data_IF_260953381167
#
_entry.id   IF_260953381167
#
_cell.length_a   1.000
_cell.length_b   1.000
_cell.length_c   1.000
_cell.angle_alpha   90.00
_cell.angle_beta   90.00
_cell.angle_gamma   90.00
#
_symmetry.space_group_name_H-M   'P 1'
#
loop_
_entity.id
_entity.type
_entity.pdbx_description
1 polymer ?
#
# COMPACT_ATOMS: atom_id res chain seq x y z
N UNK A 1 -8.13 11.85 -6.87
CA UNK A 1 -8.76 10.88 -7.06
C UNK A 1 -10.80 11.24 -7.12
N UNK A 2 -11.64 10.61 -8.07
CA UNK A 2 -12.63 10.48 -8.17
C UNK A 2 -13.22 9.24 -7.80
N UNK A 3 -14.16 9.10 -7.11
CA UNK A 3 -14.88 7.48 -7.15
C UNK A 3 -16.69 7.04 -7.48
N UNK A 4 -16.78 6.12 -8.40
CA UNK A 4 -18.13 6.10 -8.66
C UNK A 4 -18.59 4.88 -8.39
N UNK A 5 -20.22 4.13 -8.16
CA UNK A 5 -20.33 2.62 -8.56
C UNK A 5 -20.09 2.59 -9.57
N UNK A 6 -20.03 1.58 -9.99
CA UNK A 6 -20.63 0.59 -11.27
C UNK A 6 -21.25 -0.50 -10.45
N UNK A 7 -22.50 -0.80 -10.45
CA UNK A 7 -23.16 -1.76 -9.63
C UNK A 7 -22.78 -1.92 -7.77
N UNK A 8 -22.45 -3.15 -8.13
CA UNK A 8 -21.86 -3.57 -6.53
C UNK A 8 -20.21 -3.04 -6.37
N UNK A 9 -19.38 -2.51 -7.31
CA UNK A 9 -18.07 -2.33 -7.55
C UNK A 9 -17.82 -0.85 -7.54
N UNK A 10 -17.07 0.07 -6.33
CA UNK A 10 -16.73 1.26 -6.12
C UNK A 10 -15.61 0.77 -7.14
N UNK A 11 -15.59 2.08 -8.00
CA UNK A 11 -14.38 2.30 -9.26
C UNK A 11 -13.44 3.46 -8.56
N UNK A 12 -12.46 3.98 -8.44
CA UNK A 12 -11.60 4.75 -7.67
C UNK A 12 -10.81 5.06 -9.25
N UNK A 13 -11.03 6.11 -9.80
CA UNK A 13 -9.92 6.70 -10.60
C UNK A 13 -8.92 8.16 -10.10
N UNK A 14 -7.35 7.53 -9.83
CA UNK A 14 -6.30 8.91 -9.51
C UNK A 14 -5.26 8.99 -10.57
N UNK A 15 -5.07 10.31 -10.45
CA UNK A 15 -4.06 10.94 -11.51
C UNK A 15 -3.89 11.94 -10.82
N UNK A 16 -3.13 12.89 -11.55
CA UNK A 16 -2.46 14.05 -11.32
C UNK A 16 -1.72 14.28 -9.45
N UNK A 17 -0.70 12.89 -10.03
CA UNK A 17 -0.10 12.23 -8.48
C UNK A 17 1.46 13.29 -9.33
N UNK A 18 1.55 13.59 -7.69
CA UNK A 18 2.81 14.86 -7.79
C UNK A 18 4.23 14.00 -8.21
N UNK A 19 5.23 14.26 -8.95
CA UNK A 19 6.71 14.07 -9.24
C UNK A 19 6.88 14.48 -7.48
N UNK A 20 7.16 13.19 -6.82
CA UNK A 20 7.89 13.12 -5.52
C UNK A 20 9.28 12.41 -5.45
N UNK A 21 9.58 11.61 -6.80
CA UNK A 21 10.88 11.38 -6.62
C UNK A 21 11.13 10.16 -5.58
N UNK A 22 12.07 9.65 -5.81
CA UNK A 22 12.72 8.10 -5.25
C UNK A 22 12.72 8.36 -3.30
N UNK A 23 11.87 9.56 -3.07
CA UNK A 23 12.35 10.09 -1.44
C UNK A 23 11.26 9.89 -0.34
N UNK A 24 10.39 9.10 -0.93
CA UNK A 24 9.07 9.09 0.21
C UNK A 24 8.95 7.84 0.26
N UNK A 25 8.87 7.05 1.38
CA UNK A 25 9.02 5.88 1.78
C UNK A 25 7.42 6.03 2.71
N UNK A 26 6.67 5.88 1.73
CA UNK A 26 5.15 5.14 2.21
C UNK A 26 5.33 3.47 2.25
N UNK A 27 4.72 3.24 3.39
CA UNK A 27 5.12 1.83 3.42
C UNK A 27 4.35 1.60 2.52
N UNK A 28 4.15 0.16 1.73
CA UNK A 28 2.89 -0.77 0.89
C UNK A 28 2.82 0.10 -0.10
N UNK A 29 3.41 1.34 -0.48
CA UNK A 29 3.25 2.09 -1.91
C UNK A 29 4.18 1.91 -2.97
N UNK A 30 5.30 2.05 -2.91
CA UNK A 30 6.43 1.20 -3.27
C UNK A 30 6.80 1.40 -4.65
N UNK A 31 5.65 0.40 -5.20
CA UNK A 31 5.50 0.52 -6.66
C UNK A 31 4.95 1.71 -7.31
N UNK A 32 4.01 2.19 -6.67
CA UNK A 32 3.06 3.40 -7.25
C UNK A 32 4.01 4.79 -6.87
N UNK A 33 4.54 4.55 -6.11
CA UNK A 33 5.30 6.25 -5.39
C UNK A 33 6.45 6.38 -6.30
N UNK A 34 7.18 5.63 -6.73
CA UNK A 34 8.09 6.36 -7.81
C UNK A 34 7.60 6.43 -9.57
N UNK A 35 5.97 6.70 -9.40
CA UNK A 35 5.48 6.49 -10.68
C UNK A 35 5.16 8.18 -10.52
N UNK A 36 5.16 8.94 -12.01
CA UNK A 36 5.22 10.61 -11.96
C UNK A 36 4.18 10.81 -12.20
N UNK A 37 4.14 12.47 -12.04
CA UNK A 37 2.86 12.60 -12.28
C UNK A 37 1.97 12.12 -13.74
N UNK A 38 2.63 11.41 -15.07
CA UNK A 38 2.13 10.74 -16.05
C UNK A 38 1.39 9.22 -15.36
N UNK A 39 1.27 8.89 -14.09
CA UNK A 39 0.60 7.63 -13.53
C UNK A 39 -0.81 8.11 -13.48
N UNK A 40 -2.16 7.13 -14.21
CA UNK A 40 -2.96 7.09 -14.06
C UNK A 40 -3.37 6.06 -13.20
N UNK A 41 -4.00 5.22 -12.09
CA UNK A 41 -4.46 4.79 -11.33
C UNK A 41 -5.68 4.32 -11.75
N UNK A 42 -6.22 3.09 -11.98
CA UNK A 42 -8.29 3.37 -11.66
C UNK A 42 -7.93 1.71 -10.70
N UNK A 43 -8.57 2.01 -9.89
CA UNK A 43 -8.83 0.82 -8.91
C UNK A 43 -10.25 0.23 -8.49
N UNK A 44 -10.51 -1.10 -8.35
CA UNK A 44 -12.20 -1.40 -8.53
C UNK A 44 -12.08 -2.52 -7.17
N UNK A 45 -13.27 -1.88 -6.25
CA UNK A 45 -13.31 -2.50 -5.10
C UNK A 45 -14.69 -3.13 -5.09
N UNK A 46 -15.21 -5.04 -5.03
CA UNK A 46 -15.54 -5.60 -5.27
C UNK A 46 -16.14 -6.24 -3.65
N UNK A 47 -17.42 -6.32 -3.28
CA UNK A 47 -17.39 -7.37 -2.51
C UNK A 47 -17.66 -8.88 -2.77
N UNK A 48 -17.11 -9.73 -2.64
CA UNK A 48 -17.54 -11.79 -3.19
C UNK A 48 -18.32 -11.96 -1.98
N UNK A 49 -18.18 -12.06 -1.31
CA UNK A 49 -19.19 -12.16 0.16
C UNK A 49 -18.48 -11.43 1.02
N UNK A 50 -19.10 -11.51 2.03
CA UNK A 50 -19.48 -10.82 3.87
C UNK A 50 -18.23 -10.93 4.15
N UNK A 51 -16.83 -11.44 3.99
CA UNK A 51 -15.94 -11.56 4.39
C UNK A 51 -14.53 -11.20 3.58
N UNK A 52 -14.34 -11.29 2.50
CA UNK A 52 -13.76 -10.87 1.04
C UNK A 52 -13.79 -9.67 0.34
N UNK A 53 -12.83 -8.84 0.10
CA UNK A 53 -13.26 -8.19 -0.26
C UNK A 53 -12.28 -8.31 -1.89
N UNK A 54 -12.31 -8.08 -3.17
CA UNK A 54 -11.92 -8.34 -4.16
C UNK A 54 -11.21 -6.71 -4.36
N UNK A 55 -9.92 -6.49 -3.87
CA UNK A 55 -9.26 -5.08 -4.92
C UNK A 55 -8.67 -5.70 -6.19
N UNK A 56 -8.84 -5.30 -7.35
CA UNK A 56 -7.90 -5.06 -8.72
C UNK A 56 -7.91 -3.52 -9.02
N UNK A 57 -6.63 -3.45 -9.46
CA UNK A 57 -6.17 -2.09 -9.84
C UNK A 57 -5.56 -2.45 -11.34
N UNK A 58 -5.70 -1.20 -12.26
CA UNK A 58 -4.97 -0.89 -13.27
C UNK A 58 -3.82 0.03 -13.43
N UNK A 59 -2.75 0.27 -13.49
CA UNK A 59 -1.43 0.86 -13.89
C UNK A 59 -1.66 1.29 -15.27
N UNK A 60 -1.55 2.56 -15.49
CA UNK A 60 -1.24 2.98 -16.82
C UNK A 60 -0.44 4.50 -16.48
N UNK A 61 1.07 4.28 -16.84
CA UNK A 61 2.34 5.24 -16.86
C UNK A 61 3.31 4.60 -18.11
N UNK A 62 2.95 5.32 -19.05
CA UNK A 62 3.65 5.66 -20.41
C UNK A 62 5.60 5.90 -19.99
N UNK A 63 5.60 6.56 -18.91
CA UNK A 63 6.95 6.71 -18.87
C UNK A 63 7.61 5.38 -17.97
N UNK A 64 7.21 4.98 -17.44
CA UNK A 64 7.63 3.61 -16.76
C UNK A 64 7.31 2.37 -17.14
N UNK A 65 6.24 2.61 -17.84
CA UNK A 65 5.90 1.02 -18.57
C UNK A 65 5.29 0.89 -20.18
N UNK A 66 5.82 -0.18 -21.14
CA UNK A 66 5.36 0.03 -22.45
C UNK A 66 4.03 -0.42 -22.73
N UNK A 67 3.02 -0.76 -21.83
CA UNK A 67 2.12 -0.74 -21.96
C UNK A 67 0.85 -1.03 -20.29
N UNK A 68 0.29 -0.71 -20.26
CA UNK A 68 -0.51 -0.48 -18.73
C UNK A 68 -0.68 -2.04 -18.50
N UNK A 69 -0.73 -2.47 -17.22
CA UNK A 69 -1.14 -3.78 -16.93
C UNK A 69 -1.70 -3.24 -15.06
N UNK A 70 -2.15 -4.86 -15.36
CA UNK A 70 -3.54 -4.96 -13.78
C UNK A 70 -3.18 -5.76 -12.94
N UNK A 71 -3.59 -6.16 -11.78
CA UNK A 71 -3.49 -7.16 -10.76
C UNK A 71 -4.89 -7.36 -9.77
N UNK A 72 -4.97 -8.10 -9.52
CA UNK A 72 -5.39 -8.15 -8.06
C UNK A 72 -5.11 -9.09 -6.88
N UNK A 73 -5.93 -8.97 -6.04
CA UNK A 73 -5.95 -9.61 -4.73
C UNK A 73 -7.20 -9.31 -4.23
N UNK A 74 -7.56 -10.65 -3.27
CA UNK A 74 -8.24 -10.98 -1.89
C UNK A 74 -7.91 -10.18 -0.65
N UNK A 75 -8.92 -9.29 0.02
CA UNK A 75 -8.08 -8.72 1.19
C UNK A 75 -9.29 -9.79 1.96
N UNK A 76 -8.86 -10.42 3.01
CA UNK A 76 -9.91 -11.07 4.39
C UNK A 76 -10.35 -9.76 5.53
N UNK A 77 -11.62 -9.93 5.47
CA UNK A 77 -11.88 -8.95 6.67
C UNK A 77 -11.80 -9.63 8.11
N UNK A 78 -10.99 -8.06 8.29
CA UNK A 78 -10.11 -8.58 9.91
C UNK A 78 -11.18 -7.18 11.19
N UNK A 79 -11.31 -7.93 11.97
CA UNK A 79 -11.85 -7.09 13.34
C UNK A 79 -10.79 -6.61 14.21
N UNK A 80 -9.26 -6.53 14.14
CA UNK A 80 -8.64 -5.86 14.06
C UNK A 80 -8.68 -4.37 13.89
N UNK A 81 -8.07 -3.45 14.91
CA UNK A 81 -8.37 -1.82 14.45
C UNK A 81 -7.24 -1.64 13.57
N UNK A 82 -7.95 -0.93 12.28
CA UNK A 82 -6.84 -0.11 11.53
C UNK A 82 -6.00 0.86 12.46
N UNK A 83 -4.27 0.73 12.80
CA UNK A 83 -3.73 1.02 13.01
C UNK A 83 -3.13 2.21 12.40
N UNK A 84 -2.29 3.34 12.45
CA UNK A 84 -1.14 4.14 11.41
C UNK A 84 -0.26 3.58 11.33
N UNK A 85 -0.16 3.03 10.48
CA UNK A 85 1.93 2.78 9.92
C UNK A 85 2.15 4.02 10.02
N UNK A 86 2.53 4.22 11.62
CA UNK A 86 3.98 5.09 11.40
C UNK A 86 5.21 4.04 11.21
N UNK A 87 6.09 4.77 10.69
CA UNK A 87 7.75 4.51 10.88
C UNK A 87 8.29 4.46 12.08
N UNK A 88 8.15 3.27 12.79
CA UNK A 88 8.88 3.11 13.96
C UNK A 88 10.18 3.06 13.79
N UNK A 89 10.96 4.66 13.10
CA UNK A 89 12.12 5.30 13.33
C UNK A 89 12.86 4.87 15.21
N UNK A 90 13.35 3.75 15.33
CA UNK A 90 13.35 3.76 16.87
C UNK A 90 12.92 2.92 17.39
N UNK A 91 12.65 1.36 16.82
CA UNK A 91 12.77 0.00 17.04
C UNK A 91 13.36 -0.67 17.74
N UNK A 92 14.43 0.14 18.69
CA UNK A 92 15.28 -0.88 19.41
C UNK A 92 14.40 -1.66 20.38
N UNK A 93 13.43 -2.24 20.56
CA UNK A 93 12.88 -3.41 21.17
C UNK A 93 13.86 -4.45 21.48
N UNK A 94 13.86 -5.09 20.47
CA UNK A 94 14.70 -6.44 19.98
C UNK A 94 16.27 -6.01 20.15
N UNK A 95 16.66 -4.90 19.78
CA UNK A 95 18.21 -4.51 20.35
C UNK A 95 18.23 -4.53 21.64
N UNK A 96 17.72 -4.23 22.49
CA UNK A 96 17.52 -3.32 24.08
C UNK A 96 17.75 -5.24 24.92
N UNK A 97 16.29 -5.79 24.09
CA UNK A 97 16.13 -7.30 25.25
C UNK A 97 17.50 -8.07 24.76
N UNK A 98 18.21 -8.13 23.79
CA UNK A 98 19.36 -8.64 23.14
C UNK A 98 20.68 -8.42 24.25
N UNK A 99 21.11 -6.85 24.21
CA UNK A 99 21.82 -6.57 24.55
C UNK A 99 21.56 -6.75 26.26
N UNK A 100 20.40 -6.24 27.00
CA UNK A 100 20.38 -6.61 28.26
C UNK A 100 20.32 -8.23 28.63
N UNK A 101 20.02 -9.04 27.69
CA UNK A 101 20.51 -10.58 27.89
C UNK A 101 21.86 -10.57 28.26
N UNK A 102 22.37 -9.97 26.84
CA UNK A 102 24.49 -10.51 27.12
C UNK A 102 25.01 -9.48 28.44
N UNK A 103 24.47 -8.03 29.05
CA UNK A 103 24.89 -7.72 29.84
C UNK A 103 24.81 -8.85 30.91
N UNK A 104 23.66 -9.76 31.24
CA UNK A 104 23.23 -10.45 32.29
C UNK A 104 23.92 -12.02 32.37
N UNK A 105 24.51 -12.23 31.10
CA UNK A 105 25.16 -13.06 30.79
C UNK A 105 26.79 -13.21 30.99
N UNK A 106 27.25 -12.10 31.12
CA UNK A 106 28.92 -12.17 31.55
C UNK A 106 28.88 -10.95 33.20
N UNK A 107 28.24 -11.09 34.05
CA UNK A 107 28.28 -10.91 35.32
C UNK A 107 28.37 -12.55 35.85
#
# INVERSE_FOLDING_TARGET
SAGRWEGDTLVVETGNFRDIGTAHPAPNMELLEALGPELHLVERFSRLDEDTLLYQFTVNDPTAYTKPWSGELTMAKSDNALYEYACHEGNYGLFNILAGAQADARR
#
